data_IF_383658657223
#
_entry.id   IF_383658657223
#
_cell.length_a   1.000
_cell.length_b   1.000
_cell.length_c   1.000
_cell.angle_alpha   90.00
_cell.angle_beta   90.00
_cell.angle_gamma   90.00
#
_symmetry.space_group_name_H-M   'P 1'
#
loop_
_entity.id
_entity.type
_entity.pdbx_description
1 polymer ?
#
# COMPACT_ATOMS: atom_id res chain seq x y z
N UNK A 1 -3.87 8.86 -17.95
CA UNK A 1 -2.45 8.66 -17.19
C UNK A 1 -2.84 10.55 -16.28
N UNK A 2 -3.58 11.40 -16.43
CA UNK A 2 -4.06 12.71 -15.97
C UNK A 2 -4.31 12.45 -14.65
N UNK A 3 -5.07 11.84 -14.92
CA UNK A 3 -6.35 11.71 -12.98
C UNK A 3 -5.68 10.65 -12.38
N UNK A 4 -4.75 9.68 -12.48
CA UNK A 4 -4.22 9.37 -11.40
C UNK A 4 -3.00 10.03 -10.98
N UNK A 5 -2.58 10.66 -12.01
CA UNK A 5 -1.35 11.68 -11.73
C UNK A 5 -1.93 12.82 -10.62
N UNK A 6 -3.04 13.26 -11.08
CA UNK A 6 -3.67 14.14 -10.25
C UNK A 6 -4.63 13.49 -8.86
N UNK A 7 -4.64 12.55 -8.91
CA UNK A 7 -5.34 11.97 -7.39
C UNK A 7 -4.14 11.51 -6.48
N UNK A 8 -2.82 11.43 -7.09
CA UNK A 8 -1.85 11.34 -6.08
C UNK A 8 -0.88 12.59 -5.29
N UNK A 9 -1.19 14.02 -6.01
CA UNK A 9 -0.62 14.94 -5.49
C UNK A 9 -1.86 16.18 -5.37
N UNK A 10 -3.14 15.82 -5.43
CA UNK A 10 -4.11 16.53 -4.93
C UNK A 10 -5.26 16.06 -3.94
N UNK A 11 -6.07 16.16 -3.38
CA UNK A 11 -6.81 16.24 -2.79
C UNK A 11 -8.49 15.39 -3.50
N UNK A 12 -9.19 14.97 -2.95
CA UNK A 12 -10.41 14.68 -4.10
C UNK A 12 -11.22 15.71 -4.48
N UNK A 13 -11.74 16.45 -3.77
CA UNK A 13 -12.40 17.78 -4.32
C UNK A 13 -11.61 18.37 -5.09
N UNK A 14 -10.46 18.54 -5.53
CA UNK A 14 -9.97 18.94 -6.10
C UNK A 14 -9.69 18.57 -7.83
N UNK A 15 -9.83 16.82 -7.24
CA UNK A 15 -9.46 15.97 -8.31
C UNK A 15 -11.45 16.08 -9.27
N UNK A 16 -12.48 15.56 -8.57
CA UNK A 16 -13.02 15.84 -9.23
C UNK A 16 -13.82 17.13 -9.86
N UNK A 17 -13.44 18.00 -8.86
CA UNK A 17 -13.58 19.16 -9.73
C UNK A 17 -13.21 19.43 -11.10
N UNK A 18 -11.67 19.35 -10.90
CA UNK A 18 -10.68 19.73 -12.25
C UNK A 18 -11.39 18.67 -13.59
N UNK A 19 -11.55 17.40 -13.04
CA UNK A 19 -11.67 16.35 -14.27
C UNK A 19 -13.32 16.06 -13.95
N UNK A 20 -14.26 16.63 -13.71
CA UNK A 20 -15.58 16.68 -13.82
C UNK A 20 -16.17 15.27 -13.36
N UNK A 21 -15.53 14.36 -12.94
CA UNK A 21 -16.21 12.89 -12.79
C UNK A 21 -16.01 12.37 -10.90
N UNK A 22 -16.85 12.15 -11.03
CA UNK A 22 -17.24 11.18 -9.49
C UNK A 22 -16.11 10.79 -8.85
N UNK A 23 -16.06 10.53 -7.86
CA UNK A 23 -14.56 10.16 -6.95
C UNK A 23 -14.75 8.53 -7.22
N UNK A 24 -16.10 7.65 -7.11
CA UNK A 24 -15.70 6.10 -7.03
C UNK A 24 -15.64 6.27 -8.65
N UNK A 25 -15.87 6.93 -9.76
CA UNK A 25 -14.89 6.51 -11.03
C UNK A 25 -13.42 7.11 -10.98
N UNK A 26 -13.23 7.75 -10.34
CA UNK A 26 -11.57 8.12 -10.00
C UNK A 26 -11.00 7.06 -9.40
N UNK A 27 -11.57 6.27 -8.54
CA UNK A 27 -11.09 5.48 -7.74
C UNK A 27 -10.71 3.93 -8.45
N UNK A 28 -11.86 3.80 -9.35
CA UNK A 28 -11.81 2.48 -10.44
C UNK A 28 -11.21 2.79 -11.79
N UNK A 29 -10.62 4.15 -11.94
CA UNK A 29 -9.47 4.61 -13.01
C UNK A 29 -8.19 4.12 -12.08
N UNK A 30 -7.61 4.47 -10.54
CA UNK A 30 -6.59 4.29 -10.01
C UNK A 30 -6.21 2.71 -9.95
N UNK A 31 -7.44 1.74 -9.77
CA UNK A 31 -7.47 0.41 -9.21
C UNK A 31 -6.92 -0.03 -10.58
N UNK A 32 -7.28 0.22 -11.75
CA UNK A 32 -7.53 -0.40 -12.84
C UNK A 32 -5.96 0.03 -13.70
N UNK A 33 -5.49 1.31 -13.47
CA UNK A 33 -3.89 1.71 -13.67
C UNK A 33 -2.81 0.67 -12.45
N UNK A 34 -3.24 1.22 -11.60
CA UNK A 34 -2.32 0.19 -10.24
C UNK A 34 -2.32 -0.98 -10.74
N UNK A 35 -3.78 -1.85 -11.18
CA UNK A 35 -3.49 -3.46 -11.60
C UNK A 35 -2.31 -3.34 -12.46
N UNK A 36 -2.71 -2.60 -13.11
CA UNK A 36 -2.08 -3.18 -14.55
C UNK A 36 -0.43 -2.48 -14.34
N UNK A 37 -0.43 -2.06 -13.35
CA UNK A 37 1.43 -1.64 -13.41
C UNK A 37 2.07 -2.64 -11.87
N UNK A 38 1.13 -3.03 -11.20
CA UNK A 38 1.51 -3.55 -10.37
C UNK A 38 1.83 -5.77 -10.23
N UNK A 39 0.55 -6.29 -11.26
CA UNK A 39 0.48 -7.78 -11.88
C UNK A 39 1.63 -8.14 -11.76
N UNK A 40 3.00 -8.10 -12.42
CA UNK A 40 3.49 -8.69 -12.49
C UNK A 40 4.87 -8.24 -11.79
N UNK A 41 4.88 -7.41 -10.92
CA UNK A 41 5.85 -6.92 -9.56
C UNK A 41 6.10 -7.48 -8.27
N UNK A 42 7.29 -8.37 -8.15
CA UNK A 42 7.46 -8.71 -7.05
C UNK A 42 7.90 -8.35 -5.78
N UNK A 43 6.96 -7.26 -5.30
CA UNK A 43 7.45 -6.06 -4.11
C UNK A 43 8.00 -6.92 -3.32
N UNK A 44 8.07 -8.20 -2.84
CA UNK A 44 8.87 -8.68 -1.70
C UNK A 44 9.91 -8.92 -2.18
N UNK A 45 10.71 -8.96 -2.68
CA UNK A 45 11.61 -9.32 -3.44
C UNK A 45 12.38 -8.42 -2.70
N UNK A 46 13.68 -9.10 -2.31
CA UNK A 46 14.81 -8.36 -1.94
C UNK A 46 14.58 -7.21 -0.75
N UNK A 47 14.04 -7.53 0.13
CA UNK A 47 13.49 -6.83 1.48
C UNK A 47 14.67 -7.16 2.51
N UNK A 48 15.61 -6.20 2.81
CA UNK A 48 15.76 -5.71 3.89
C UNK A 48 15.77 -5.28 5.22
N UNK A 49 15.45 -3.97 4.95
CA UNK A 49 15.24 -2.79 5.99
C UNK A 49 13.60 -2.59 5.92
N UNK A 50 12.42 -3.42 6.66
CA UNK A 50 11.34 -3.15 6.53
C UNK A 50 10.55 -1.94 8.30
N UNK A 51 10.19 -1.01 7.49
CA UNK A 51 9.09 -0.19 8.50
C UNK A 51 7.82 -0.61 8.58
N UNK A 52 7.18 -1.32 10.15
CA UNK A 52 5.81 -1.41 10.20
C UNK A 52 4.89 -0.64 10.97
N UNK A 53 3.93 0.13 10.30
CA UNK A 53 3.32 1.00 11.23
C UNK A 53 1.74 0.56 10.76
N UNK A 54 0.65 1.63 12.15
CA UNK A 54 -0.73 1.17 12.07
C UNK A 54 -0.90 2.42 11.74
N UNK A 55 -1.66 2.78 11.18
CA UNK A 55 -2.99 3.89 10.38
C UNK A 55 -4.22 3.33 10.73
N UNK A 56 -4.86 4.04 11.59
CA UNK A 56 -6.36 4.16 11.97
C UNK A 56 -6.64 5.41 10.68
N UNK A 57 -8.30 4.67 9.95
CA UNK A 57 -8.41 5.19 8.99
C UNK A 57 -9.97 5.68 9.01
N UNK A 58 -10.66 5.20 10.07
CA UNK A 58 -11.89 5.68 10.65
C UNK A 58 -12.01 5.41 12.12
N UNK A 59 -13.30 6.31 12.51
CA UNK A 59 -13.49 6.06 13.92
C UNK A 59 -14.15 4.77 13.75
N UNK A 60 -14.23 3.95 15.73
CA UNK A 60 -14.45 2.83 15.91
C UNK A 60 -13.07 1.70 15.53
N UNK A 61 -11.81 2.46 15.88
CA UNK A 61 -10.85 0.98 16.04
C UNK A 61 -10.60 0.12 14.60
N UNK A 62 -10.66 1.19 13.69
CA UNK A 62 -10.56 0.57 12.42
C UNK A 62 -9.15 1.21 11.60
N UNK A 63 -8.33 -0.03 11.63
CA UNK A 63 -6.48 0.11 11.42
C UNK A 63 -6.39 -0.93 10.17
N UNK A 64 -5.34 -0.23 9.64
CA UNK A 64 -4.78 -1.19 8.64
C UNK A 64 -3.40 -1.26 9.13
N UNK A 65 -2.49 -2.46 9.10
CA UNK A 65 -0.89 -2.58 8.89
C UNK A 65 -0.60 -2.39 7.57
N UNK A 66 0.55 -1.48 7.82
CA UNK A 66 1.54 -1.17 6.44
C UNK A 66 2.50 -1.63 6.30
N UNK A 67 3.61 -2.06 6.02
CA UNK A 67 4.84 -2.64 5.56
C UNK A 67 5.19 -1.94 4.37
N UNK A 68 6.53 -1.77 5.05
CA UNK A 68 7.16 -0.32 3.93
C UNK A 68 8.62 -0.57 3.57
N UNK A 69 9.28 -0.47 2.27
CA UNK A 69 10.67 -1.40 2.22
C UNK A 69 11.79 0.24 2.25
N UNK A 70 12.10 0.19 3.39
CA UNK A 70 13.00 1.64 4.20
C UNK A 70 14.25 2.25 2.98
N UNK A 71 14.70 1.56 2.22
CA UNK A 71 15.49 1.39 1.27
C UNK A 71 15.02 2.05 -0.03
N UNK A 72 13.63 1.43 -0.70
CA UNK A 72 13.13 2.02 -1.23
C UNK A 72 12.37 3.35 -1.24
N UNK A 73 11.94 3.06 -0.11
CA UNK A 73 10.63 4.44 0.40
C UNK A 73 8.98 3.84 0.09
N UNK A 74 9.16 2.51 -0.48
CA UNK A 74 7.71 2.25 -0.92
C UNK A 74 7.07 0.95 0.28
N UNK A 75 5.56 1.34 -0.05
CA UNK A 75 4.50 0.00 0.72
C UNK A 75 4.16 -0.69 0.10
N UNK A 76 5.10 -2.15 0.69
CA UNK A 76 5.41 -3.51 -0.05
C UNK A 76 4.21 -4.24 0.35
N UNK A 77 3.55 -4.11 1.43
CA UNK A 77 2.30 -4.72 1.98
C UNK A 77 1.30 -3.72 2.50
N UNK A 78 0.21 -4.22 2.38
CA UNK A 78 -0.99 -3.81 3.71
C UNK A 78 -2.32 -4.61 3.61
N UNK A 79 -2.35 -4.71 5.04
CA UNK A 79 -3.67 -5.45 5.49
C UNK A 79 -4.48 -4.94 6.26
N UNK A 80 -5.79 -5.00 6.46
CA UNK A 80 -6.55 -4.64 8.02
C UNK A 80 -6.29 -5.29 8.88
N UNK A 81 -6.21 -4.30 9.92
CA UNK A 81 -6.20 -5.34 11.18
C UNK A 81 -4.65 -4.32 11.88
N UNK A 82 -4.68 -4.83 12.94
CA UNK A 82 -3.42 -3.96 13.59
C UNK A 82 -3.13 -5.62 14.86
N UNK A 83 -3.26 -6.77 14.28
CA UNK A 83 -2.73 -7.66 14.91
C UNK A 83 -1.34 -8.42 14.88
N UNK A 84 -0.65 -9.18 16.03
CA UNK A 84 0.21 -10.64 15.82
C UNK A 84 -0.17 -11.55 14.47
N UNK A 85 -1.62 -11.44 14.25
CA UNK A 85 -2.63 -12.19 13.42
C UNK A 85 -2.56 -11.57 11.95
N UNK A 86 -2.08 -10.51 12.15
CA UNK A 86 -2.24 -9.68 10.79
C UNK A 86 -0.84 -9.64 10.27
N UNK A 87 0.18 -9.11 11.00
CA UNK A 87 1.42 -9.09 11.54
C UNK A 87 1.89 -10.50 10.37
N UNK A 88 1.73 -11.40 11.26
CA UNK A 88 2.05 -13.34 10.33
C UNK A 88 1.56 -13.54 9.26
N UNK A 89 0.66 -12.89 8.28
CA UNK A 89 0.40 -13.00 7.16
C UNK A 89 1.31 -12.34 6.17
N UNK A 90 1.71 -11.25 7.25
CA UNK A 90 3.26 -10.61 5.73
C UNK A 90 3.83 -11.78 5.95
N UNK A 91 4.81 -12.11 6.78
CA UNK A 91 5.27 -13.21 7.23
C UNK A 91 5.58 -14.12 6.34
N UNK A 92 4.37 -14.88 6.86
CA UNK A 92 3.72 -16.16 5.84
C UNK A 92 3.52 -15.83 4.57
N UNK A 93 3.29 -14.48 3.58
CA UNK A 93 4.02 -13.99 2.54
C UNK A 93 5.17 -13.88 1.69
N UNK A 94 6.04 -13.67 2.68
CA UNK A 94 7.84 -13.02 2.31
C UNK A 94 8.29 -14.98 2.30
N UNK A 95 7.56 -15.24 2.93
CA UNK A 95 8.12 -16.39 3.40
C UNK A 95 9.56 -17.00 4.00
N UNK A 96 10.00 -18.03 4.41
CA UNK A 96 10.94 -17.93 5.85
C UNK A 96 12.31 -18.01 5.06
N UNK A 97 13.18 -17.85 3.85
CA UNK A 97 14.09 -17.90 3.10
C UNK A 97 13.95 -16.11 2.87
N UNK A 98 13.63 -15.42 2.73
CA UNK A 98 13.65 -13.93 2.42
C UNK A 98 13.30 -13.28 4.28
N UNK A 99 12.53 -13.72 4.80
CA UNK A 99 12.80 -13.55 6.29
C UNK A 99 14.14 -13.59 6.94
N UNK A 100 14.73 -14.55 6.61
CA UNK A 100 16.17 -14.64 6.85
C UNK A 100 17.13 -13.61 6.22
N UNK A 101 16.68 -12.93 5.68
CA UNK A 101 16.99 -11.35 4.99
C UNK A 101 17.11 -10.54 5.57
N UNK A 102 16.29 -10.24 6.55
CA UNK A 102 15.43 -9.12 6.83
C UNK A 102 17.08 -8.67 8.36
N UNK A 103 17.46 -7.87 7.81
CA UNK A 103 17.81 -6.77 9.05
C UNK A 103 17.27 -6.95 10.21
N UNK A 104 17.46 -7.18 11.44
CA UNK A 104 17.33 -6.76 12.84
C UNK A 104 18.08 -5.29 12.70
N UNK A 105 17.33 -3.98 13.30
CA UNK A 105 18.11 -3.08 13.98
C UNK A 105 19.12 -3.36 15.32
#
# INVERSE_FOLDING_TARGET
MHTTYLAQQNDKTTVTKLMRIGWTTVGKIIHRVVADQLGDIDRLDNLRLIGIDEISYRRHHEYITVVVDHERGVVVWAAKGKSAATLKQFFDALGPQRLAKLSSP
#
